data_IF_089852552995
#
_entry.id   IF_089852552995
#
_cell.length_a   1.000
_cell.length_b   1.000
_cell.length_c   1.000
_cell.angle_alpha   90.00
_cell.angle_beta   90.00
_cell.angle_gamma   90.00
#
_symmetry.space_group_name_H-M   'P 1'
#
loop_
_entity.id
_entity.type
_entity.pdbx_description
1 polymer ?
#
# COMPACT_ATOMS: atom_id res chain seq x y z
N UNK A 1 -21.35 0.74 13.38
CA UNK A 1 -22.30 0.43 12.46
C UNK A 1 -21.99 -1.44 11.66
N UNK A 2 -21.06 -2.01 12.27
CA UNK A 2 -20.80 -3.35 12.12
C UNK A 2 -21.78 -4.06 13.37
N UNK A 3 -22.19 -3.01 14.65
CA UNK A 3 -22.76 -3.93 15.78
C UNK A 3 -24.35 -4.07 15.36
N UNK A 4 -25.15 -3.31 14.52
CA UNK A 4 -26.17 -3.49 14.03
C UNK A 4 -26.88 -4.61 12.97
N UNK A 5 -25.53 -5.42 12.79
CA UNK A 5 -25.86 -6.92 12.45
C UNK A 5 -25.50 -7.80 13.27
N UNK A 6 -26.32 -9.24 12.83
CA UNK A 6 -26.01 -10.41 13.71
C UNK A 6 -25.12 -11.48 13.30
N UNK A 7 -24.80 -11.27 12.11
CA UNK A 7 -23.22 -11.95 11.18
C UNK A 7 -22.61 -11.25 10.48
N UNK A 8 -22.25 -10.01 10.67
CA UNK A 8 -21.65 -8.79 9.57
C UNK A 8 -20.43 -9.59 9.06
N UNK A 9 -20.69 -9.17 7.64
CA UNK A 9 -19.83 -9.26 6.76
C UNK A 9 -18.88 -7.85 6.39
N UNK A 10 -17.60 -7.81 6.53
CA UNK A 10 -16.99 -6.55 6.23
C UNK A 10 -15.95 -7.12 5.03
N UNK A 11 -16.45 -6.48 3.88
CA UNK A 11 -15.33 -6.61 2.57
C UNK A 11 -14.59 -5.65 2.11
N UNK A 12 -13.05 -5.92 2.42
CA UNK A 12 -12.11 -4.70 2.15
C UNK A 12 -11.91 -4.75 0.67
N UNK A 13 -12.44 -4.43 0.22
CA UNK A 13 -12.23 -4.80 -1.75
C UNK A 13 -11.08 -4.27 -2.34
N UNK A 14 -9.98 -5.08 -2.61
CA UNK A 14 -8.85 -4.96 -3.24
C UNK A 14 -7.58 -4.99 -2.59
N UNK A 15 -6.31 -4.97 -3.17
CA UNK A 15 -5.84 -4.80 -2.16
C UNK A 15 -4.71 -3.66 -1.53
N UNK A 16 -6.00 -2.84 -0.87
CA UNK A 16 -5.26 -1.29 -0.58
C UNK A 16 -4.68 -1.62 0.53
N UNK A 17 -4.98 -2.86 1.49
CA UNK A 17 -4.78 -3.17 2.95
C UNK A 17 -3.12 -3.17 2.62
N UNK A 18 -2.64 -3.75 1.59
CA UNK A 18 -1.35 -3.79 1.30
C UNK A 18 -0.43 -2.84 1.45
N UNK A 19 -0.95 -1.44 1.41
CA UNK A 19 -0.60 -0.20 1.53
C UNK A 19 0.23 0.19 2.71
N UNK A 20 -0.51 -0.58 3.27
CA UNK A 20 -0.39 0.00 5.03
C UNK A 20 1.41 -1.24 5.28
N UNK A 21 1.94 -0.75 6.25
CA UNK A 21 3.07 -1.07 6.85
C UNK A 21 2.77 -2.10 7.61
N UNK A 22 3.53 -3.62 7.48
CA UNK A 22 3.30 -4.99 8.50
C UNK A 22 2.70 -4.46 10.01
N UNK A 23 2.90 -3.53 10.51
CA UNK A 23 2.78 -2.53 11.69
C UNK A 23 1.35 -2.49 11.52
N UNK A 24 1.46 -1.71 10.70
CA UNK A 24 -0.34 -0.59 10.59
C UNK A 24 -1.39 -1.87 10.16
N UNK A 25 -0.86 -2.80 9.00
CA UNK A 25 -1.69 -3.78 8.85
C UNK A 25 -2.28 -4.88 9.98
N UNK A 26 -1.06 -5.13 11.00
CA UNK A 26 -1.80 -5.99 12.88
C UNK A 26 -2.81 -5.05 13.17
N UNK A 27 -2.35 -3.33 12.90
CA UNK A 27 -3.27 -2.52 13.47
C UNK A 27 -4.58 -2.41 13.36
N UNK A 28 -4.72 -2.59 12.10
CA UNK A 28 -6.12 -2.70 11.06
C UNK A 28 -6.81 -3.98 11.75
N UNK A 29 -5.91 -5.13 11.86
CA UNK A 29 -6.73 -6.56 12.19
C UNK A 29 -7.16 -6.39 13.22
N UNK A 30 -6.29 -6.11 14.30
CA UNK A 30 -6.81 -5.91 16.19
C UNK A 30 -7.98 -5.01 16.14
N UNK A 31 -8.42 -3.85 15.21
CA UNK A 31 -9.17 -3.36 15.44
C UNK A 31 -10.41 -3.50 14.35
N UNK A 32 -10.16 -4.53 13.66
CA UNK A 32 -11.28 -5.24 13.26
C UNK A 32 -11.77 -6.32 13.83
N UNK A 33 -10.87 -6.90 14.60
CA UNK A 33 -11.33 -8.16 15.79
C UNK A 33 -12.01 -7.87 16.56
N UNK A 34 -11.80 -6.07 16.94
CA UNK A 34 -12.61 -5.29 18.39
C UNK A 34 -13.91 -5.43 17.79
N UNK A 35 -13.97 -4.92 16.49
CA UNK A 35 -15.29 -4.38 16.27
C UNK A 35 -16.14 -5.18 15.51
N UNK A 36 -16.00 -6.84 15.38
CA UNK A 36 -16.73 -7.49 15.10
C UNK A 36 -17.30 -8.26 15.97
N UNK A 37 -18.39 -8.46 15.59
CA UNK A 37 -19.51 -9.39 16.53
C UNK A 37 -18.64 -10.58 16.60
N UNK A 38 -18.86 -12.26 17.91
CA UNK A 38 -18.81 -13.29 17.30
C UNK A 38 -19.51 -13.54 15.80
N UNK A 39 -18.72 -14.65 15.31
CA UNK A 39 -19.41 -15.23 13.96
C UNK A 39 -19.07 -13.98 12.82
N UNK A 40 -18.90 -13.25 13.17
CA UNK A 40 -18.41 -11.96 12.12
C UNK A 40 -17.24 -12.11 10.84
N UNK A 41 -17.05 -11.60 9.81
CA UNK A 41 -16.02 -12.54 8.89
C UNK A 41 -15.81 -11.19 7.95
N UNK A 42 -14.51 -10.86 7.90
CA UNK A 42 -13.74 -9.97 6.94
C UNK A 42 -13.23 -10.52 5.85
N UNK A 43 -13.39 -10.20 4.50
CA UNK A 43 -13.29 -10.90 3.07
C UNK A 43 -12.24 -9.51 2.94
N UNK A 44 -10.84 -9.87 2.32
CA UNK A 44 -10.08 -9.17 1.89
C UNK A 44 -9.19 -9.98 1.22
N UNK A 45 -8.99 -9.08 -0.40
CA UNK A 45 -8.37 -9.29 -1.11
C UNK A 45 -6.41 -8.34 -0.83
N UNK A 46 -5.93 -9.89 -0.93
CA UNK A 46 -4.17 -9.13 -1.40
C UNK A 46 -3.67 -9.69 -2.69
N UNK A 47 -2.69 -9.03 -3.36
CA UNK A 47 -1.97 -9.68 -4.22
C UNK A 47 -0.56 -10.15 -3.73
N UNK A 48 -0.13 -11.33 -4.01
CA UNK A 48 0.27 -12.47 -3.58
C UNK A 48 1.84 -12.67 -4.60
N UNK A 49 2.19 -11.67 -5.30
CA UNK A 49 2.80 -11.78 -6.13
C UNK A 49 4.35 -11.78 -6.06
N UNK A 50 5.46 -13.02 -5.99
CA UNK A 50 6.53 -13.17 -5.77
C UNK A 50 7.50 -12.94 -6.86
N UNK A 51 7.15 -12.64 -7.72
CA UNK A 51 7.61 -12.52 -9.44
C UNK A 51 8.30 -11.52 -9.16
N UNK A 52 9.33 -11.01 -8.95
CA UNK A 52 10.56 -9.96 -9.34
C UNK A 52 9.75 -9.30 -10.82
N UNK A 53 10.56 -9.84 -11.97
CA UNK A 53 9.84 -9.78 -13.20
C UNK A 53 9.00 -9.41 -13.37
N UNK A 54 7.93 -10.17 -12.99
CA UNK A 54 6.10 -9.42 -13.37
C UNK A 54 5.90 -8.61 -12.50
N UNK A 55 6.23 -8.09 -11.49
CA UNK A 55 6.17 -7.00 -10.39
C UNK A 55 6.83 -5.56 -11.36
N UNK A 56 7.70 -6.06 -12.12
CA UNK A 56 8.37 -4.86 -12.46
C UNK A 56 7.89 -4.66 -14.00
N UNK A 57 7.18 -5.61 -14.54
CA UNK A 57 6.30 -5.78 -16.08
C UNK A 57 4.85 -4.52 -15.11
N UNK A 58 4.14 -5.06 -14.40
CA UNK A 58 3.49 -4.59 -13.92
C UNK A 58 3.41 -2.84 -13.41
N UNK A 59 4.46 -2.51 -12.65
CA UNK A 59 4.84 -1.08 -12.01
C UNK A 59 6.07 -0.53 -12.25
N UNK A 60 7.03 -0.75 -13.04
CA UNK A 60 7.77 -0.10 -14.03
C UNK A 60 7.84 0.34 -15.47
N UNK A 61 6.04 1.09 -15.23
CA UNK A 61 5.78 1.53 -16.69
C UNK A 61 5.58 2.91 -16.41
N UNK A 62 5.62 3.89 -17.74
CA UNK A 62 5.33 5.41 -17.57
C UNK A 62 3.74 5.70 -17.33
N UNK A 63 2.38 4.51 -16.99
CA UNK A 63 1.69 4.82 -16.74
C UNK A 63 1.36 5.00 -15.62
N UNK A 64 2.43 4.16 -14.33
CA UNK A 64 2.24 3.75 -13.00
C UNK A 64 3.38 5.22 -12.68
N UNK A 65 4.37 4.97 -13.54
CA UNK A 65 5.10 6.36 -13.22
C UNK A 65 4.48 7.30 -13.11
N UNK A 66 4.00 8.18 -13.84
CA UNK A 66 2.75 9.04 -14.23
C UNK A 66 1.68 9.49 -13.06
N UNK A 67 1.19 8.05 -12.25
CA UNK A 67 -0.02 8.07 -11.29
C UNK A 67 1.11 8.47 -10.66
N UNK A 68 2.04 7.91 -10.04
CA UNK A 68 2.66 8.01 -8.81
C UNK A 68 3.18 9.24 -8.28
N UNK A 69 3.57 9.56 -9.51
CA UNK A 69 4.55 11.26 -9.41
C UNK A 69 3.57 12.37 -9.74
N UNK A 70 2.05 12.30 -9.70
CA UNK A 70 1.13 13.11 -9.46
C UNK A 70 1.31 13.71 -8.81
N UNK A 71 1.57 13.31 -7.38
CA UNK A 71 1.57 13.80 -5.96
C UNK A 71 2.20 15.04 -5.95
N UNK A 72 3.36 15.09 -6.87
CA UNK A 72 4.47 16.71 -6.80
C UNK A 72 3.62 17.70 -8.17
N UNK A 73 2.95 17.25 -8.53
CA UNK A 73 1.60 18.03 -9.42
C UNK A 73 0.45 18.64 -8.23
N UNK A 74 0.09 17.49 -7.59
CA UNK A 74 -1.10 17.87 -6.82
C UNK A 74 -0.24 18.74 -5.36
N UNK A 75 0.97 18.77 -4.82
CA UNK A 75 1.68 19.99 -3.96
C UNK A 75 1.91 20.91 -4.58
N UNK A 76 2.11 21.62 -6.16
CA UNK A 76 2.23 22.50 -6.66
C UNK A 76 0.79 23.00 -7.06
N UNK A 77 0.04 22.48 -7.48
CA UNK A 77 -1.69 22.94 -7.13
C UNK A 77 -2.23 23.20 -5.89
N UNK A 78 -1.97 22.56 -4.83
CA UNK A 78 -2.81 23.34 -3.52
C UNK A 78 -2.28 23.42 -2.69
N UNK A 79 -0.95 23.17 -2.58
CA UNK A 79 -0.03 23.95 -1.19
C UNK A 79 0.41 25.42 -1.81
N UNK A 80 0.59 25.92 -0.79
CA UNK A 80 1.15 27.36 -0.99
C UNK A 80 2.68 27.70 -0.91
N UNK A 81 3.11 27.33 -2.40
CA UNK A 81 4.12 26.79 -3.17
C UNK A 81 5.21 28.05 -4.03
N UNK A 82 6.38 28.03 -3.80
CA UNK A 82 6.63 28.70 -5.70
C UNK A 82 8.16 28.28 -5.55
N UNK A 83 8.33 28.26 -6.78
CA UNK A 83 9.69 27.66 -7.37
C UNK A 83 9.90 26.43 -7.46
N UNK A 84 8.69 25.66 -7.13
CA UNK A 84 8.62 24.01 -7.29
C UNK A 84 8.30 23.30 -8.64
N UNK A 85 9.56 22.75 -9.31
CA UNK A 85 9.37 22.09 -10.52
C UNK A 85 8.77 20.39 -9.99
N UNK A 86 7.26 19.77 -10.15
CA UNK A 86 7.16 19.34 -10.27
C UNK A 86 7.75 18.11 -11.38
N UNK A 87 8.27 18.30 -12.68
CA UNK A 87 8.96 17.68 -13.38
C UNK A 87 10.18 17.29 -13.28
N UNK A 88 11.02 18.14 -11.89
CA UNK A 88 12.34 17.46 -11.61
C UNK A 88 11.94 16.02 -11.09
N UNK A 89 11.33 15.02 -11.44
CA UNK A 89 11.43 14.03 -10.32
C UNK A 89 11.03 12.79 -10.92
N UNK A 90 11.73 12.15 -11.20
CA UNK A 90 11.94 10.55 -12.36
C UNK A 90 11.46 9.44 -11.02
N UNK A 91 10.14 8.46 -11.56
CA UNK A 91 9.71 7.32 -10.76
C UNK A 91 11.05 6.08 -10.72
N UNK A 92 10.97 5.66 -10.05
CA UNK A 92 11.99 4.35 -9.70
C UNK A 92 11.24 3.56 -8.52
N UNK A 93 10.88 2.25 -9.54
CA UNK A 93 10.74 1.31 -8.89
C UNK A 93 12.09 0.22 -8.11
N UNK A 94 10.87 -0.54 -6.85
CA UNK A 94 12.29 -0.95 -5.96
C UNK A 94 11.39 -2.12 -5.42
N UNK A 95 11.93 -3.46 -5.97
CA UNK A 95 11.38 -5.02 -5.05
C UNK A 95 12.06 -4.81 -3.88
N UNK A 96 11.72 -5.21 -2.81
CA UNK A 96 11.80 -5.73 -1.58
C UNK A 96 11.90 -6.56 -1.01
N UNK A 97 12.01 -8.09 -1.32
CA UNK A 97 11.74 -9.53 -1.81
C UNK A 97 11.63 -10.15 0.35
N UNK A 98 12.88 -9.37 0.74
CA UNK A 98 12.63 -10.01 2.43
C UNK A 98 11.34 -9.32 3.04
N UNK A 99 10.99 -8.40 2.31
CA UNK A 99 9.73 -7.23 3.15
C UNK A 99 8.48 -7.73 2.30
N UNK A 100 8.48 -8.79 1.44
CA UNK A 100 7.15 -8.58 0.07
C UNK A 100 6.82 -7.60 -0.04
N UNK A 101 7.70 -6.51 -0.36
CA UNK A 101 7.01 -4.65 -0.99
C UNK A 101 7.99 -4.09 -1.81
N UNK A 102 7.19 -3.84 -2.98
CA UNK A 102 7.49 -3.37 -4.25
C UNK A 102 7.21 -1.63 -3.37
N UNK A 103 8.11 -1.01 -3.57
CA UNK A 103 8.17 0.32 -3.28
C UNK A 103 8.40 1.39 -4.03
N UNK A 104 7.36 2.54 -4.16
CA UNK A 104 7.63 3.08 -5.67
C UNK A 104 8.40 4.53 -4.97
N UNK A 105 9.05 5.22 -5.24
CA UNK A 105 10.15 6.02 -5.26
C UNK A 105 10.14 7.12 -6.37
N UNK A 106 10.85 8.09 -6.02
CA UNK A 106 10.95 9.45 -6.55
C UNK A 106 12.36 10.19 -6.26
N UNK A 107 13.22 9.87 -7.45
CA UNK A 107 14.51 11.00 -7.21
C UNK A 107 14.81 11.82 -7.68
N UNK A 108 15.13 13.04 -7.31
CA UNK A 108 15.64 14.32 -7.68
C UNK A 108 16.27 14.35 -8.40
N UNK A 109 15.85 14.70 -9.76
CA UNK A 109 17.13 14.66 -10.96
C UNK A 109 18.00 15.70 -10.71
N UNK A 110 17.83 17.17 -10.21
CA UNK A 110 18.56 17.81 -10.00
C UNK A 110 17.73 19.00 -8.72
N UNK A 111 18.71 19.54 -8.48
CA UNK A 111 18.61 20.34 -7.24
C UNK A 111 17.25 21.17 -7.50
N UNK A 112 16.44 21.15 -6.10
CA UNK A 112 15.21 21.97 -5.95
C UNK A 112 15.38 23.55 -4.78
N UNK A 113 15.26 24.89 -5.31
CA UNK A 113 15.16 25.64 -4.07
C UNK A 113 13.79 25.87 -4.20
N UNK A 114 12.74 25.95 -2.99
CA UNK A 114 11.58 26.37 -3.78
C UNK A 114 11.45 26.99 -1.88
N UNK A 115 9.99 27.41 -2.01
CA UNK A 115 9.01 27.87 -0.73
C UNK A 115 7.50 27.16 -1.00
N UNK A 116 8.13 26.85 0.89
CA UNK A 116 6.34 26.23 0.77
C UNK A 116 6.09 26.87 2.38
N UNK A 117 5.03 27.58 2.21
CA UNK A 117 4.39 28.22 3.23
C UNK A 117 5.33 29.19 4.10
N UNK A 118 6.12 29.91 3.35
CA UNK A 118 6.88 30.93 3.41
C UNK A 118 8.41 30.04 4.17
N UNK A 119 8.24 28.91 4.03
CA UNK A 119 9.55 28.46 4.71
C UNK A 119 10.38 27.73 3.19
N UNK A 120 11.39 28.10 3.19
CA UNK A 120 12.75 27.54 2.44
C UNK A 120 12.89 26.54 2.51
N UNK A 121 12.67 25.18 1.01
CA UNK A 121 13.45 24.37 1.79
C UNK A 121 14.00 24.12 0.43
N UNK A 122 15.12 23.37 0.71
CA UNK A 122 16.07 22.49 -0.55
C UNK A 122 16.12 21.08 -0.70
N UNK A 123 15.86 20.95 -1.53
CA UNK A 123 16.61 19.24 -2.09
C UNK A 123 17.25 19.12 -3.15
N UNK A 124 18.49 17.84 -2.51
CA UNK A 124 19.19 17.58 -3.16
C UNK A 124 19.35 17.34 -4.60
N UNK A 125 20.21 17.47 -5.86
CA UNK A 125 19.67 16.30 -6.50
C UNK A 125 20.26 14.82 -6.25
N UNK A 126 19.35 13.86 -6.45
CA UNK A 126 19.63 12.40 -6.22
C UNK A 126 18.85 11.92 -4.91
N UNK A 127 18.22 12.95 -3.90
CA UNK A 127 17.40 12.81 -3.13
C UNK A 127 16.50 11.83 -3.21
N UNK A 128 16.57 11.03 -3.02
CA UNK A 128 15.27 9.90 -3.09
C UNK A 128 14.12 10.09 -1.82
N UNK A 129 12.59 9.79 -2.05
CA UNK A 129 12.05 9.92 -1.67
C UNK A 129 10.90 8.70 -1.54
N UNK A 130 10.65 7.83 -0.50
CA UNK A 130 9.36 6.89 -0.77
C UNK A 130 7.96 7.67 -0.94
N UNK A 131 7.27 7.43 -1.29
CA UNK A 131 5.98 7.91 -2.25
C UNK A 131 4.90 6.69 -1.77
N UNK A 132 5.19 5.45 -1.47
CA UNK A 132 4.06 4.64 -1.52
C UNK A 132 4.30 2.57 -1.51
N UNK A 133 4.58 2.27 -0.61
CA UNK A 133 4.24 0.98 -0.15
C UNK A 133 3.10 -0.01 -0.67
N UNK A 134 3.88 -1.32 -1.88
CA UNK A 134 2.72 -1.87 -1.79
C UNK A 134 3.23 -3.74 -1.77
N UNK A 135 2.54 -3.75 -0.45
CA UNK A 135 2.91 -5.18 -0.26
C UNK A 135 2.12 -6.45 -0.96
N UNK A 136 2.86 -7.37 -0.84
CA UNK A 136 2.71 -8.50 -1.66
C UNK A 136 3.00 -9.88 -0.72
N UNK A 137 1.96 -10.19 -0.13
CA UNK A 137 2.08 -10.90 1.20
C UNK A 137 1.92 -12.71 0.29
N UNK A 138 2.51 -13.18 0.87
CA UNK A 138 2.21 -14.96 0.26
C UNK A 138 1.24 -15.52 1.40
N UNK A 139 0.41 -16.38 0.86
CA UNK A 139 -1.12 -16.65 2.24
C UNK A 139 -0.35 -16.89 3.20
N UNK A 140 0.64 -18.06 3.32
CA UNK A 140 0.54 -18.21 4.62
C UNK A 140 0.92 -17.15 5.59
N UNK A 141 2.28 -15.98 5.18
CA UNK A 141 2.52 -14.73 5.61
C UNK A 141 1.10 -13.58 5.88
N UNK A 142 0.35 -14.00 5.13
CA UNK A 142 -0.99 -13.26 5.19
C UNK A 142 -1.44 -13.36 6.11
N UNK A 143 -1.60 -14.92 6.73
CA UNK A 143 -2.43 -15.65 7.45
C UNK A 143 -1.99 -15.29 9.11
N UNK A 144 -1.05 -15.61 9.04
CA UNK A 144 0.08 -15.37 10.14
C UNK A 144 0.02 -14.28 10.63
N UNK A 145 0.04 -12.85 10.27
CA UNK A 145 -0.82 -11.52 10.48
C UNK A 145 -1.99 -11.22 10.98
N UNK A 146 -2.91 -12.31 10.45
CA UNK A 146 -4.15 -11.85 10.75
C UNK A 146 -4.69 -12.97 12.23
N UNK A 147 -3.76 -14.06 12.48
CA UNK A 147 -3.85 -14.71 13.64
C UNK A 147 -3.13 -13.88 14.83
N UNK A 148 -2.06 -13.04 14.86
CA UNK A 148 -1.38 -12.24 14.96
C UNK A 148 -2.27 -10.99 15.38
N UNK A 149 -3.54 -10.33 14.39
CA UNK A 149 -4.25 -8.91 14.75
C UNK A 149 -5.22 -10.26 15.48
N UNK A 150 -5.46 -11.38 16.15
CA UNK A 150 -7.09 -11.60 16.50
C UNK A 150 -8.02 -12.14 15.73
N UNK A 151 -7.25 -12.40 14.42
CA UNK A 151 -9.09 -12.92 13.66
C UNK A 151 -8.41 -14.46 13.28
N UNK A 152 -9.17 -15.54 12.52
CA UNK A 152 -8.68 -16.40 12.39
C UNK A 152 -9.25 -16.81 11.23
N UNK A 153 -7.93 -17.21 10.26
CA UNK A 153 -8.19 -18.06 8.89
C UNK A 153 -9.43 -18.90 8.72
N UNK A 154 -10.65 -18.55 8.07
CA UNK A 154 -11.45 -19.38 7.60
C UNK A 154 -10.92 -20.36 5.83
N UNK A 155 -11.00 -19.24 5.06
CA UNK A 155 -10.67 -20.04 4.00
C UNK A 155 -9.87 -19.09 3.33
N UNK A 156 -9.53 -19.17 1.52
CA UNK A 156 -9.20 -18.84 0.66
C UNK A 156 -9.14 -18.79 -0.49
N UNK A 157 -9.38 -17.95 -1.82
CA UNK A 157 -9.54 -18.29 -2.80
C UNK A 157 -8.40 -17.51 -3.66
N UNK A 158 -7.38 -18.34 -4.22
CA UNK A 158 -6.37 -17.68 -5.49
C UNK A 158 -6.94 -17.66 -6.91
N UNK A 159 -6.46 -16.78 -7.79
CA UNK A 159 -6.86 -16.79 -9.18
C UNK A 159 -5.93 -17.41 -9.79
N UNK A 160 -6.25 -18.51 -10.71
CA UNK A 160 -5.17 -19.33 -11.28
C UNK A 160 -4.32 -18.26 -12.25
N UNK A 161 -5.03 -17.33 -12.66
CA UNK A 161 -4.21 -16.58 -13.67
C UNK A 161 -3.15 -15.84 -13.08
N UNK A 162 -3.33 -14.92 -12.11
CA UNK A 162 -2.85 -14.01 -10.81
C UNK A 162 -2.52 -14.47 -9.90
N UNK A 163 -1.58 -13.84 -9.19
CA UNK A 163 -1.51 -14.19 -7.39
C UNK A 163 -2.53 -13.50 -6.75
N UNK A 164 -3.56 -12.92 -7.13
CA UNK A 164 -4.87 -12.06 -5.99
C UNK A 164 -5.56 -13.41 -5.61
N UNK A 165 -4.94 -13.18 -3.91
CA UNK A 165 -5.87 -14.46 -2.96
C UNK A 165 -6.84 -13.38 -2.27
N UNK A 166 -8.30 -14.03 -2.35
CA UNK A 166 -9.17 -13.23 -1.35
C UNK A 166 -8.75 -14.66 -0.18
N UNK A 167 -8.99 -13.94 0.92
CA UNK A 167 -8.90 -14.27 2.46
C UNK A 167 -10.31 -14.08 2.81
N UNK A 168 -10.89 -15.07 4.03
CA UNK A 168 -11.99 -15.40 4.32
C UNK A 168 -11.46 -15.09 5.48
N UNK A 169 -11.35 -14.18 6.52
CA UNK A 169 -11.05 -14.51 8.43
C UNK A 169 -12.33 -14.24 9.24
N UNK A 170 -12.60 -14.86 10.30
CA UNK A 170 -13.50 -14.99 11.72
C UNK A 170 -12.65 -14.10 12.43
N UNK A 171 -13.67 -14.08 13.28
CA UNK A 171 -12.84 -13.19 15.31
C UNK A 171 -12.53 -14.63 15.38
N UNK A 172 -11.24 -14.95 16.38
CA UNK A 172 -10.66 -15.63 17.11
C UNK A 172 -11.42 -15.96 18.45
#
# INVERSE_FOLDING_TARGET
LVQNFTKPVVFFKGSTITNLSTSNCLKFFGRISQALKPDGILIVGVDANQNESSLRGAYDTEIVAKFVLNIFHFMNRDLPITNFNSAAFKYEFEWLAPWHCVKHNANATKEQNFVLDGISINIKKGTKFHLLSSYKYPVDYFQNLAIEGGLKPIDYFVDENQPMVIHVLGVS
#
